data_IF_043922968870
#
_entry.id   IF_043922968870
#
_cell.length_a   1.000
_cell.length_b   1.000
_cell.length_c   1.000
_cell.angle_alpha   90.00
_cell.angle_beta   90.00
_cell.angle_gamma   90.00
#
_symmetry.space_group_name_H-M   'P 1'
#
loop_
_entity.id
_entity.type
_entity.pdbx_description
1 polymer ?
#
# COMPACT_ATOMS: atom_id res chain seq x y z
N UNK A 1 31.36 18.51 94.37
CA UNK A 1 30.25 17.48 94.36
C UNK A 1 30.53 17.85 92.66
N UNK A 2 30.64 16.76 91.78
CA UNK A 2 30.97 17.20 90.24
C UNK A 2 30.09 16.30 89.85
N UNK A 3 29.34 16.84 88.81
CA UNK A 3 28.70 15.93 87.72
C UNK A 3 29.00 15.88 86.54
N UNK A 4 29.42 15.01 85.58
CA UNK A 4 29.93 15.26 84.58
C UNK A 4 28.62 14.93 83.53
N UNK A 5 27.87 16.11 82.63
CA UNK A 5 26.89 15.45 81.57
C UNK A 5 28.31 15.00 80.19
N UNK A 6 27.91 13.32 80.12
CA UNK A 6 28.13 13.13 78.78
C UNK A 6 27.27 13.33 77.93
N UNK A 7 27.67 14.48 76.65
CA UNK A 7 26.74 14.42 75.58
C UNK A 7 27.16 13.46 74.61
N UNK A 8 26.11 12.79 74.18
CA UNK A 8 26.00 11.59 72.80
C UNK A 8 25.44 12.69 71.47
N UNK A 9 26.54 11.88 71.12
CA UNK A 9 26.68 12.30 69.41
C UNK A 9 25.51 11.75 68.47
N UNK A 10 24.68 11.98 68.13
CA UNK A 10 24.06 10.70 67.57
C UNK A 10 24.33 11.61 65.67
N UNK A 11 25.26 10.74 65.08
CA UNK A 11 25.46 10.56 63.85
C UNK A 11 23.93 10.43 62.82
N UNK A 12 23.59 11.21 62.22
CA UNK A 12 22.48 11.32 61.50
C UNK A 12 23.03 10.74 60.36
N UNK A 13 22.68 9.68 59.54
CA UNK A 13 23.05 8.91 58.08
C UNK A 13 22.00 9.36 57.53
N UNK A 14 22.67 10.73 56.30
CA UNK A 14 21.59 10.61 55.28
C UNK A 14 21.54 9.93 54.52
N UNK A 15 20.45 9.09 54.10
CA UNK A 15 20.78 8.10 52.87
C UNK A 15 20.28 8.83 51.95
N UNK A 16 20.98 9.73 50.74
CA UNK A 16 20.66 9.80 49.35
C UNK A 16 20.04 8.73 48.34
N UNK A 17 18.97 8.49 48.31
CA UNK A 17 18.42 7.70 47.08
C UNK A 17 18.38 8.01 46.01
N UNK A 18 19.35 7.69 45.10
CA UNK A 18 19.66 7.97 43.79
C UNK A 18 18.29 7.07 43.10
N UNK A 19 17.60 8.00 42.96
CA UNK A 19 16.33 7.45 41.75
C UNK A 19 17.06 7.69 40.41
N UNK A 20 17.41 6.16 40.14
CA UNK A 20 18.04 6.09 38.39
C UNK A 20 17.02 5.85 37.88
N UNK A 21 16.04 7.05 37.04
CA UNK A 21 15.47 7.04 36.40
C UNK A 21 15.32 6.42 34.47
N UNK A 22 15.20 4.67 34.44
CA UNK A 22 15.28 4.09 33.36
C UNK A 22 14.48 4.70 32.46
N UNK A 23 14.95 5.39 31.27
CA UNK A 23 14.40 5.58 30.05
C UNK A 23 14.69 4.87 29.55
N UNK A 24 13.02 3.85 29.61
CA UNK A 24 12.32 2.89 28.41
C UNK A 24 12.46 3.51 27.36
N UNK A 25 13.26 3.47 25.96
CA UNK A 25 13.58 4.33 25.08
C UNK A 25 12.42 2.93 24.31
N UNK A 26 11.01 3.58 23.59
CA UNK A 26 10.15 2.36 23.42
C UNK A 26 10.92 2.45 21.65
N UNK A 27 11.82 1.77 21.38
CA UNK A 27 11.58 1.81 19.57
C UNK A 27 10.71 1.45 19.42
N UNK A 28 9.76 2.20 18.81
CA UNK A 28 8.52 1.34 17.96
C UNK A 28 9.78 1.03 16.61
N UNK A 29 9.48 -0.06 16.26
CA UNK A 29 9.78 -1.33 15.42
C UNK A 29 8.43 -0.53 14.12
N UNK A 30 8.87 0.44 13.48
CA UNK A 30 8.28 0.03 12.35
C UNK A 30 7.86 -0.99 11.36
N UNK A 31 7.04 -1.52 11.18
CA UNK A 31 6.25 -2.82 10.89
C UNK A 31 6.76 -1.90 9.18
N UNK A 32 7.79 -2.53 8.74
CA UNK A 32 7.66 -2.08 7.23
C UNK A 32 6.42 -3.29 6.24
N UNK A 33 4.99 -2.83 6.47
CA UNK A 33 4.47 -3.43 5.47
C UNK A 33 4.52 -3.55 4.51
N UNK A 34 5.04 -4.69 3.70
CA UNK A 34 5.42 -4.64 2.24
C UNK A 34 3.64 -4.00 1.65
N UNK A 35 4.02 -3.46 0.85
CA UNK A 35 2.78 -3.59 -0.01
C UNK A 35 2.11 -4.44 -0.73
N UNK A 36 0.66 -4.82 -0.54
CA UNK A 36 0.04 -6.25 -0.66
C UNK A 36 -0.38 -5.82 -2.22
N UNK A 37 -0.18 -6.63 -3.24
CA UNK A 37 -0.73 -6.74 -4.22
C UNK A 37 -2.32 -6.29 -4.80
N UNK A 38 -2.50 -6.21 -5.52
CA UNK A 38 -4.17 -5.74 -5.35
C UNK A 38 -4.89 -7.39 -5.66
N UNK A 39 -6.20 -7.41 -4.83
CA UNK A 39 -6.96 -8.62 -4.99
C UNK A 39 -7.76 -8.73 -6.29
N UNK A 40 -7.58 -9.49 -7.22
CA UNK A 40 -8.41 -9.64 -8.12
C UNK A 40 -9.74 -10.51 -8.61
N UNK A 41 -10.81 -9.93 -8.60
CA UNK A 41 -12.09 -10.62 -8.71
C UNK A 41 -12.47 -10.80 -10.26
N UNK A 42 -12.39 -11.45 -11.24
CA UNK A 42 -12.66 -11.94 -12.27
C UNK A 42 -14.88 -11.82 -12.78
N UNK A 43 -14.92 -10.86 -13.48
CA UNK A 43 -16.42 -10.42 -13.47
C UNK A 43 -17.04 -11.30 -14.92
N UNK A 44 -16.27 -11.03 -15.73
CA UNK A 44 -16.93 -11.65 -17.10
C UNK A 44 -15.32 -12.08 -18.22
N UNK A 45 -15.96 -12.97 -19.02
CA UNK A 45 -15.21 -13.32 -19.85
C UNK A 45 -15.78 -13.21 -21.16
N UNK A 46 -15.64 -13.04 -22.18
CA UNK A 46 -16.05 -12.78 -23.91
C UNK A 46 -15.96 -13.15 -24.24
N UNK A 47 -15.71 -14.24 -25.46
CA UNK A 47 -14.84 -13.73 -26.82
C UNK A 47 -15.91 -12.61 -27.94
N UNK A 48 -14.89 -12.02 -28.33
CA UNK A 48 -15.84 -11.09 -29.45
C UNK A 48 -15.71 -11.43 -30.77
N UNK A 49 -16.95 -11.36 -31.23
CA UNK A 49 -17.35 -12.86 -32.42
C UNK A 49 -17.56 -11.37 -33.82
N UNK A 50 -17.29 -10.26 -33.86
CA UNK A 50 -16.81 -8.98 -34.68
C UNK A 50 -15.62 -8.70 -34.44
N UNK A 51 -14.75 -9.03 -33.82
CA UNK A 51 -12.93 -9.19 -33.53
C UNK A 51 -12.42 -10.73 -33.41
N UNK A 52 -12.39 -11.18 -34.12
CA UNK A 52 -11.36 -12.62 -34.41
C UNK A 52 -10.77 -12.45 -33.77
N UNK A 53 -9.96 -13.54 -32.63
CA UNK A 53 -9.01 -13.48 -32.00
C UNK A 53 -8.62 -12.82 -30.53
N UNK A 54 -9.78 -12.17 -30.66
CA UNK A 54 -10.04 -11.21 -29.60
C UNK A 54 -11.21 -11.69 -28.56
N UNK A 55 -10.88 -11.42 -26.68
CA UNK A 55 -11.61 -11.75 -25.85
C UNK A 55 -11.81 -10.15 -24.83
N UNK A 56 -13.18 -9.78 -24.64
CA UNK A 56 -13.14 -8.85 -23.99
C UNK A 56 -12.90 -9.40 -22.21
N UNK A 57 -12.12 -9.39 -21.23
CA UNK A 57 -12.18 -9.61 -19.61
C UNK A 57 -12.70 -8.58 -18.84
N UNK A 58 -13.56 -8.71 -18.54
CA UNK A 58 -13.71 -7.66 -16.78
C UNK A 58 -13.23 -8.39 -15.87
N UNK A 59 -12.65 -7.62 -14.76
CA UNK A 59 -12.00 -7.76 -13.29
C UNK A 59 -12.59 -6.53 -12.74
N UNK A 60 -12.70 -6.96 -11.31
CA UNK A 60 -11.95 -5.71 -10.43
C UNK A 60 -11.08 -5.85 -9.39
N UNK A 61 -10.40 -4.95 -9.42
CA UNK A 61 -9.22 -5.02 -8.44
C UNK A 61 -9.74 -4.18 -7.17
N UNK A 62 -8.76 -4.69 -5.96
CA UNK A 62 -9.10 -4.29 -4.82
C UNK A 62 -7.71 -3.87 -4.49
N UNK A 63 -7.38 -2.50 -3.55
CA UNK A 63 -5.99 -2.13 -3.09
C UNK A 63 -6.87 -2.06 -1.29
N UNK A 64 -5.84 -3.31 -0.50
CA UNK A 64 -6.09 -2.63 1.01
C UNK A 64 -5.27 -1.04 1.09
N UNK A 65 -5.10 -0.65 2.02
CA UNK A 65 -4.67 0.68 2.42
C UNK A 65 -3.24 0.56 2.22
N UNK A 66 -2.30 1.39 1.76
CA UNK A 66 -0.65 1.44 0.69
C UNK A 66 -0.62 0.26 0.06
N UNK A 67 -2.00 -0.38 -0.63
CA UNK A 67 -1.56 -1.49 -1.72
C UNK A 67 -1.18 -1.01 -2.93
N UNK A 68 -0.37 -2.15 -3.67
CA UNK A 68 0.34 -1.55 -4.65
C UNK A 68 0.83 -2.82 -5.62
N UNK A 69 0.41 -2.87 -6.82
CA UNK A 69 1.05 -4.04 -7.71
C UNK A 69 2.72 -3.87 -8.49
N UNK A 70 3.16 -4.61 -8.78
CA UNK A 70 4.19 -4.78 -9.70
C UNK A 70 4.45 -4.18 -10.47
N UNK A 71 5.55 -3.77 -11.03
CA UNK A 71 5.97 -3.33 -12.61
C UNK A 71 5.52 -4.36 -13.50
N UNK A 72 4.38 -3.90 -14.52
CA UNK A 72 3.59 -4.73 -15.43
C UNK A 72 3.51 -4.17 -16.71
N UNK A 73 3.05 -5.27 -17.89
CA UNK A 73 2.08 -4.54 -18.96
C UNK A 73 1.12 -5.66 -19.22
N UNK A 74 0.03 -5.52 -20.05
CA UNK A 74 -0.59 -5.75 -20.31
C UNK A 74 -1.18 -6.28 -22.03
N UNK A 75 -0.59 -6.18 -23.03
CA UNK A 75 -0.51 -6.89 -24.29
C UNK A 75 -1.93 -6.31 -24.51
N UNK A 76 -2.92 -5.71 -24.16
CA UNK A 76 -4.42 -5.40 -24.51
C UNK A 76 -4.79 -3.71 -24.20
N UNK A 77 -5.78 -3.24 -25.01
CA UNK A 77 -6.69 -2.08 -24.30
C UNK A 77 -6.85 -2.38 -23.16
N UNK A 78 -6.60 -1.98 -22.36
CA UNK A 78 -7.02 -1.79 -20.77
C UNK A 78 -7.94 -0.23 -20.07
N UNK A 79 -8.98 -0.52 -19.48
CA UNK A 79 -9.97 0.80 -19.75
C UNK A 79 -10.36 0.83 -18.43
N UNK A 80 -9.61 1.56 -17.26
CA UNK A 80 -9.87 1.55 -15.92
C UNK A 80 -11.34 2.51 -15.24
N UNK A 81 -11.92 2.66 -14.49
CA UNK A 81 -12.89 3.05 -13.61
C UNK A 81 -12.91 3.10 -11.96
N UNK A 82 -12.80 3.62 -11.47
CA UNK A 82 -12.84 3.72 -10.27
C UNK A 82 -14.26 3.67 -9.47
N UNK A 83 -14.29 2.77 -8.87
CA UNK A 83 -15.34 2.55 -8.38
C UNK A 83 -15.60 3.07 -6.83
N UNK A 84 -14.77 3.37 -6.24
CA UNK A 84 -14.28 3.45 -4.49
C UNK A 84 -12.77 4.06 -4.24
N UNK A 85 -12.53 5.05 -3.21
CA UNK A 85 -11.55 5.60 -2.74
C UNK A 85 -10.51 6.25 -4.28
N UNK A 86 -9.52 6.20 -3.92
CA UNK A 86 -8.53 6.72 -4.97
C UNK A 86 -7.16 5.66 -5.15
N UNK A 87 -7.02 5.99 -6.68
CA UNK A 87 -5.80 5.39 -7.12
C UNK A 87 -4.44 6.28 -7.78
N UNK A 88 -3.50 5.50 -7.70
CA UNK A 88 -2.13 6.36 -8.21
C UNK A 88 -2.26 5.75 -9.11
N UNK A 89 -1.81 5.86 -10.86
CA UNK A 89 -1.60 5.38 -11.94
C UNK A 89 -0.65 6.36 -12.51
N UNK A 90 -0.07 5.22 -13.23
CA UNK A 90 1.59 5.53 -14.36
C UNK A 90 1.76 4.53 -15.17
N UNK A 91 2.18 5.31 -16.32
CA UNK A 91 2.19 4.29 -17.81
C UNK A 91 3.46 5.20 -18.05
N UNK A 92 5.01 4.04 -18.23
CA UNK A 92 6.27 4.65 -18.55
C UNK A 92 6.18 6.02 -19.58
N UNK A 93 7.24 6.74 -19.17
CA UNK A 93 6.95 7.71 -20.01
C UNK A 93 5.69 9.10 -20.11
N UNK A 94 4.47 8.38 -19.00
CA UNK A 94 3.46 9.50 -18.87
C UNK A 94 3.87 9.98 -17.44
N UNK A 95 2.74 11.50 -17.18
CA UNK A 95 2.59 11.57 -15.67
C UNK A 95 2.34 10.91 -14.98
N UNK A 96 2.18 10.86 -13.62
CA UNK A 96 1.73 10.51 -12.25
C UNK A 96 0.05 10.90 -11.98
N UNK A 97 -0.44 10.17 -12.37
CA UNK A 97 -2.52 10.81 -12.18
C UNK A 97 -2.99 10.23 -10.96
N UNK A 98 -3.38 10.75 -10.08
CA UNK A 98 -3.81 10.16 -8.98
C UNK A 98 -5.85 10.63 -9.40
N UNK A 99 -5.97 9.23 -9.62
CA UNK A 99 -8.01 9.15 -9.90
C UNK A 99 -9.00 8.86 -8.87
N UNK A 100 -10.20 9.52 -8.54
CA UNK A 100 -11.09 9.21 -7.43
C UNK A 100 -11.83 8.56 -8.30
N UNK A 101 -12.92 8.11 -7.50
CA UNK A 101 -14.27 7.49 -8.29
C UNK A 101 -14.88 8.19 -8.87
N UNK A 102 -15.41 7.76 -9.86
CA UNK A 102 -16.19 8.19 -11.19
C UNK A 102 -14.89 8.14 -12.31
N UNK A 103 -13.79 8.38 -11.74
CA UNK A 103 -12.41 8.75 -12.85
C UNK A 103 -12.00 7.36 -13.46
N UNK A 104 -11.62 7.76 -14.98
CA UNK A 104 -11.25 6.59 -15.80
C UNK A 104 -9.49 6.70 -15.98
N UNK A 105 -8.72 5.67 -16.24
CA UNK A 105 -7.35 5.96 -17.08
C UNK A 105 -7.79 4.59 -18.14
N UNK A 106 -6.60 4.90 -19.13
CA UNK A 106 -6.50 3.97 -20.24
C UNK A 106 -5.20 3.68 -20.04
N UNK A 107 -4.46 2.54 -20.64
CA UNK A 107 -3.62 1.63 -21.69
C UNK A 107 -3.71 1.42 -22.65
N UNK A 108 -2.63 1.74 -23.76
CA UNK A 108 -2.35 0.85 -24.81
C UNK A 108 -1.63 -0.54 -24.71
N UNK A 109 -2.19 -1.13 -25.57
CA UNK A 109 -0.64 -2.48 -25.63
C UNK A 109 0.38 -2.82 -25.38
N UNK A 110 1.16 -1.91 -25.51
CA UNK A 110 2.78 -1.28 -25.42
C UNK A 110 2.85 -1.00 -24.50
N UNK A 111 2.09 0.03 -23.75
CA UNK A 111 1.92 0.79 -22.03
C UNK A 111 3.10 -0.50 -21.12
N UNK A 112 3.78 0.17 -20.46
CA UNK A 112 4.56 -0.39 -19.38
C UNK A 112 3.73 0.47 -17.63
N UNK A 113 2.97 -0.35 -17.43
CA UNK A 113 2.30 0.51 -16.45
C UNK A 113 3.44 0.16 -14.97
N UNK A 114 3.81 1.49 -14.44
CA UNK A 114 5.17 1.48 -13.63
C UNK A 114 4.60 2.17 -12.07
N UNK A 115 4.06 2.54 -12.15
CA UNK A 115 2.96 2.95 -10.88
C UNK A 115 1.46 2.45 -10.34
N UNK A 116 0.81 1.55 -10.23
CA UNK A 116 -0.51 1.29 -9.77
C UNK A 116 -0.50 1.61 -8.25
N UNK A 117 -1.23 1.79 -7.51
CA UNK A 117 -1.03 1.81 -5.83
C UNK A 117 -2.54 2.55 -5.35
N UNK A 118 -3.04 1.94 -4.21
CA UNK A 118 -3.85 3.08 -3.56
C UNK A 118 -2.89 4.09 -3.11
N UNK A 119 -4.06 5.25 -3.11
CA UNK A 119 -3.36 6.67 -3.03
C UNK A 119 -3.42 6.95 -1.39
N UNK A 120 -4.36 6.10 -0.38
CA UNK A 120 -4.50 5.80 0.65
C UNK A 120 -3.89 5.27 1.41
N UNK A 121 -3.32 5.52 2.59
CA UNK A 121 -2.67 3.94 3.63
C UNK A 121 -3.73 4.02 4.44
N UNK A 122 -4.62 4.27 4.70
CA UNK A 122 -6.07 4.30 5.73
C UNK A 122 -7.18 3.96 5.14
N UNK A 123 -7.62 4.41 4.09
CA UNK A 123 -8.88 3.51 3.21
C UNK A 123 -8.60 2.86 2.34
N UNK A 124 -9.20 1.65 1.83
CA UNK A 124 -9.40 0.94 0.91
C UNK A 124 -9.43 1.59 -0.52
N UNK A 125 -9.33 0.82 -1.74
CA UNK A 125 -9.79 1.64 -2.72
C UNK A 125 -10.17 0.42 -4.06
N UNK A 126 -10.89 0.39 -5.21
CA UNK A 126 -11.45 -0.41 -5.91
C UNK A 126 -12.10 0.13 -7.19
N UNK A 127 -11.77 -0.53 -7.72
CA UNK A 127 -11.49 0.04 -9.44
C UNK A 127 -11.97 -1.38 -10.68
N UNK A 128 -12.75 -1.23 -11.41
CA UNK A 128 -13.09 -2.06 -12.49
C UNK A 128 -11.91 -1.94 -13.63
N UNK A 129 -11.61 -2.90 -13.59
CA UNK A 129 -10.89 -3.16 -15.30
C UNK A 129 -11.25 -3.79 -16.56
N UNK A 130 -11.39 -3.31 -17.53
CA UNK A 130 -12.20 -3.72 -18.93
C UNK A 130 -10.81 -3.74 -19.90
N UNK A 131 -10.80 -4.61 -20.45
CA UNK A 131 -9.33 -5.52 -21.21
C UNK A 131 -10.22 -5.83 -22.36
N UNK A 132 -9.60 -5.64 -23.71
CA UNK A 132 -9.96 -5.97 -24.68
C UNK A 132 -8.42 -6.89 -25.30
N UNK A 133 -8.17 -8.29 -25.30
CA UNK A 133 -6.78 -8.34 -25.32
C UNK A 133 -7.19 -10.09 -26.20
N UNK A 134 -5.74 -10.79 -27.11
CA UNK A 134 -5.72 -12.02 -27.28
C UNK A 134 -6.46 -12.79 -26.74
N UNK A 135 -7.19 -13.61 -27.48
CA UNK A 135 -7.97 -14.75 -26.69
C UNK A 135 -6.87 -15.87 -26.23
N UNK A 136 -7.09 -16.07 -24.99
CA UNK A 136 -6.02 -17.10 -24.13
C UNK A 136 -4.85 -16.83 -23.12
N UNK A 137 -4.11 -15.60 -23.92
CA UNK A 137 -3.31 -14.67 -23.13
C UNK A 137 -3.19 -14.20 -21.50
N UNK A 138 -2.92 -14.39 -21.01
CA UNK A 138 -2.85 -13.92 -19.56
C UNK A 138 -3.37 -12.42 -19.32
N UNK A 139 -3.86 -11.49 -18.87
CA UNK A 139 -4.47 -10.35 -18.65
C UNK A 139 -2.93 -9.81 -17.84
N UNK A 140 -1.58 -9.74 -17.29
CA UNK A 140 -0.68 -9.31 -16.71
C UNK A 140 0.27 -10.18 -17.13
N UNK A 141 1.25 -9.53 -17.69
CA UNK A 141 2.70 -10.03 -18.15
C UNK A 141 3.60 -9.25 -17.57
N UNK A 142 5.09 -10.02 -17.50
CA UNK A 142 6.41 -9.20 -17.03
C UNK A 142 6.74 -8.09 -17.75
N UNK A 143 7.25 -6.83 -17.08
CA UNK A 143 7.85 -5.75 -17.82
C UNK A 143 8.57 -6.48 -18.00
N UNK A 144 9.42 -6.16 -19.63
CA UNK A 144 10.35 -5.97 -20.53
C UNK A 144 11.32 -4.90 -20.49
#
# INVERSE_FOLDING_TARGET
>A
MSYLMTSSVTHSRRYVAALCLALLGIASYGASYAASPGKVEPLMLKKLVNLPGKEALMITVSYEPGGSDAIHRHNAHVFVYVLEGAIVMQVKNQPEVTLKAGQTFYEAPEDVHIVGKNASTTEPAKFLVFLIKKTGTPPVLPAK
#
